data_IF_603943309701
#
_entry.id   IF_603943309701
#
_cell.length_a   1.000
_cell.length_b   1.000
_cell.length_c   1.000
_cell.angle_alpha   90.00
_cell.angle_beta   90.00
_cell.angle_gamma   90.00
#
_symmetry.space_group_name_H-M   'P 1'
#
loop_
_entity.id
_entity.type
_entity.pdbx_description
1 polymer ?
#
# COMPACT_ATOMS: atom_id res chain seq x y z
N UNK A 1 -9.39 1.32 -3.14
CA UNK A 1 -10.13 1.36 -4.88
C UNK A 1 -8.79 2.36 -5.72
N UNK A 2 -9.03 1.39 -6.84
CA UNK A 2 -7.89 2.14 -8.08
C UNK A 2 -7.98 3.78 -8.55
N UNK A 3 -7.52 4.63 -8.51
CA UNK A 3 -7.67 6.13 -8.81
C UNK A 3 -7.34 6.32 -10.58
N UNK A 4 -6.25 5.35 -10.71
CA UNK A 4 -5.71 5.22 -12.36
C UNK A 4 -6.60 4.90 -12.89
N UNK A 5 -7.55 4.22 -12.90
CA UNK A 5 -8.72 3.65 -13.56
C UNK A 5 -9.75 4.74 -14.08
N UNK A 6 -10.03 5.83 -13.11
CA UNK A 6 -10.69 6.43 -13.90
C UNK A 6 -9.89 7.80 -15.00
N UNK A 7 -8.35 7.18 -15.27
CA UNK A 7 -7.83 8.38 -15.87
C UNK A 7 -7.45 7.32 -16.94
N UNK A 8 -8.08 5.96 -17.27
CA UNK A 8 -7.77 4.82 -18.74
C UNK A 8 -6.77 4.05 -18.21
N UNK A 9 -5.84 4.34 -16.93
CA UNK A 9 -4.48 3.35 -16.60
C UNK A 9 -4.82 2.12 -15.93
N UNK A 10 -4.53 1.62 -16.14
CA UNK A 10 -4.14 -0.34 -15.25
C UNK A 10 -3.86 0.03 -13.86
N UNK A 11 -4.37 -0.72 -13.06
CA UNK A 11 -3.48 -0.42 -11.70
C UNK A 11 -2.47 -1.51 -11.67
N UNK A 12 -1.44 -1.03 -10.68
CA UNK A 12 -0.14 -1.52 -10.69
C UNK A 12 -0.16 -3.04 -9.88
N UNK A 13 0.67 -4.03 -10.70
CA UNK A 13 0.58 -4.94 -9.09
C UNK A 13 1.03 -4.78 -8.26
N UNK A 14 0.80 -5.52 -7.25
CA UNK A 14 1.47 -5.17 -5.51
C UNK A 14 2.66 -5.37 -5.60
N UNK A 15 3.80 -4.31 -5.52
CA UNK A 15 5.53 -4.64 -5.47
C UNK A 15 5.88 -4.02 -6.22
N UNK A 16 5.17 -3.32 -7.63
CA UNK A 16 5.87 -2.22 -8.81
C UNK A 16 6.02 -0.96 -7.85
N UNK A 17 7.45 -1.03 -8.43
CA UNK A 17 8.19 0.24 -7.94
C UNK A 17 7.78 1.69 -8.32
N UNK A 18 7.78 2.65 -7.41
CA UNK A 18 7.44 4.21 -8.04
C UNK A 18 8.05 4.90 -8.81
N UNK A 19 7.63 4.47 -10.44
CA UNK A 19 8.89 5.32 -11.67
C UNK A 19 8.39 6.79 -11.19
N UNK A 20 7.02 7.15 -10.88
CA UNK A 20 6.80 8.79 -10.75
C UNK A 20 5.53 8.96 -9.71
N UNK A 21 5.76 10.09 -9.22
CA UNK A 21 4.58 10.62 -7.85
C UNK A 21 4.42 12.07 -8.79
N UNK A 22 2.68 12.38 -8.58
CA UNK A 22 2.05 13.33 -8.37
C UNK A 22 1.40 13.57 -7.96
N UNK A 23 0.56 14.93 -8.37
CA UNK A 23 -0.87 15.07 -7.72
C UNK A 23 -1.67 14.40 -7.51
N UNK A 24 -1.90 13.68 -9.04
CA UNK A 24 -2.79 11.97 -8.56
C UNK A 24 -2.84 10.90 -7.67
N UNK A 25 -0.89 10.59 -7.46
CA UNK A 25 -0.55 9.75 -6.72
C UNK A 25 0.70 8.90 -7.43
N UNK A 26 1.05 7.55 -6.84
CA UNK A 26 1.99 6.87 -6.97
C UNK A 26 1.79 6.31 -8.88
N UNK A 27 2.75 6.36 -9.92
CA UNK A 27 3.06 5.69 -11.22
C UNK A 27 3.90 4.95 -10.92
N UNK A 28 3.83 3.53 -11.46
CA UNK A 28 4.50 2.39 -11.78
C UNK A 28 4.06 2.06 -13.38
N UNK A 29 5.03 1.36 -13.96
CA UNK A 29 5.67 1.20 -15.16
C UNK A 29 5.67 -0.72 -14.91
N UNK A 30 4.72 -1.41 -15.79
CA UNK A 30 4.28 -2.35 -16.07
C UNK A 30 4.32 -3.11 -17.12
N UNK A 31 4.89 -4.12 -17.46
CA UNK A 31 4.47 -4.84 -18.85
C UNK A 31 4.81 -3.44 -19.69
N UNK A 32 5.64 -2.43 -19.79
CA UNK A 32 6.04 -1.35 -20.68
C UNK A 32 5.17 -0.47 -20.73
N UNK A 33 3.85 -0.82 -19.65
CA UNK A 33 2.49 0.18 -19.58
C UNK A 33 2.93 1.37 -18.36
N UNK A 34 1.86 2.24 -18.50
CA UNK A 34 2.20 2.99 -17.34
C UNK A 34 0.61 2.60 -16.48
N UNK A 35 0.78 2.12 -15.15
CA UNK A 35 -0.23 1.74 -14.31
C UNK A 35 -0.36 3.17 -12.39
N UNK A 36 -1.38 2.51 -12.20
CA UNK A 36 -1.55 3.29 -11.20
C UNK A 36 -1.35 2.68 -9.86
N UNK A 37 0.11 2.84 -8.88
CA UNK A 37 0.10 2.09 -7.89
C UNK A 37 -0.58 2.78 -6.76
N UNK A 38 -1.94 1.80 -6.63
CA UNK A 38 -2.81 1.75 -5.27
C UNK A 38 -1.99 1.13 -4.54
N UNK A 39 -1.52 2.12 -3.45
CA UNK A 39 -1.70 1.74 -2.13
C UNK A 39 -2.44 0.87 -1.86
N UNK A 40 -2.56 -0.64 -1.46
CA UNK A 40 -2.85 -1.68 -1.42
C UNK A 40 -3.27 -1.59 0.55
N UNK A 41 -3.00 -0.84 1.05
CA UNK A 41 -3.80 -0.33 2.42
C UNK A 41 -5.31 -0.14 1.95
N UNK A 42 -6.15 -0.93 2.89
CA UNK A 42 -7.79 -0.71 2.96
C UNK A 42 -7.78 0.61 3.61
N UNK A 43 -8.11 1.48 2.61
CA UNK A 43 -8.63 2.27 3.06
C UNK A 43 -9.93 2.32 3.72
N UNK A 44 -10.17 2.33 4.98
CA UNK A 44 -10.99 2.80 5.63
C UNK A 44 -11.57 1.17 6.06
N UNK A 45 -11.29 0.66 6.47
CA UNK A 45 -11.95 -1.09 7.30
C UNK A 45 -10.64 -1.92 8.33
N UNK A 46 -10.51 -1.58 9.42
CA UNK A 46 -10.31 -2.08 10.24
C UNK A 46 -8.64 -2.81 10.14
N UNK A 47 -8.01 -2.16 10.76
CA UNK A 47 -7.03 -2.08 11.44
C UNK A 47 -6.02 -3.70 12.76
N UNK A 48 -6.43 -5.18 11.68
CA UNK A 48 -6.37 -6.00 12.48
C UNK A 48 -5.61 -6.02 13.74
N UNK A 49 -4.36 -4.92 13.74
CA UNK A 49 -3.42 -5.17 14.66
C UNK A 49 -3.96 -4.67 16.06
N UNK A 50 -5.14 -3.58 15.34
CA UNK A 50 -5.68 -2.98 17.06
C UNK A 50 -6.05 -4.47 17.72
N UNK A 51 -7.25 -5.16 17.28
CA UNK A 51 -7.74 -6.03 17.91
C UNK A 51 -6.85 -7.12 18.54
N UNK A 52 -5.54 -6.77 17.87
CA UNK A 52 -4.44 -8.07 18.42
C UNK A 52 -3.59 -7.06 19.65
N UNK A 53 -3.72 -5.88 19.67
CA UNK A 53 -2.83 -5.09 20.78
C UNK A 53 -2.18 -4.13 20.50
N UNK A 54 -1.88 -3.80 19.09
CA UNK A 54 -0.73 -3.44 17.92
C UNK A 54 -1.47 -2.13 17.37
N UNK A 55 -0.96 -1.02 17.23
CA UNK A 55 -1.27 0.08 16.65
C UNK A 55 -1.25 0.12 15.12
N UNK A 56 -1.80 0.78 14.20
CA UNK A 56 -1.68 0.62 12.55
C UNK A 56 -0.87 1.49 12.44
N UNK A 57 0.26 1.40 11.41
CA UNK A 57 0.90 1.59 11.03
C UNK A 57 1.10 3.19 10.00
N UNK A 58 1.94 3.96 10.19
CA UNK A 58 1.03 5.39 9.27
C UNK A 58 1.56 5.17 7.98
N UNK A 59 2.86 4.69 7.71
CA UNK A 59 3.87 4.11 7.05
C UNK A 59 3.17 2.61 6.10
N UNK A 60 3.57 2.67 4.94
CA UNK A 60 2.66 1.93 4.31
C UNK A 60 3.67 0.53 3.79
N UNK A 61 4.87 0.37 4.67
CA UNK A 61 6.43 -0.15 4.00
C UNK A 61 6.41 -1.39 5.29
N UNK A 62 5.55 -2.55 4.42
CA UNK A 62 5.62 -3.80 5.27
C UNK A 62 7.32 -4.47 5.60
N UNK A 63 7.64 -4.63 6.58
CA UNK A 63 8.68 -4.74 6.41
C UNK A 63 8.90 -6.51 7.15
N UNK A 64 7.87 -6.62 7.54
CA UNK A 64 7.49 -8.31 8.28
C UNK A 64 6.10 -8.66 7.66
N UNK A 65 5.96 -9.94 7.03
CA UNK A 65 4.68 -10.47 6.66
C UNK A 65 3.89 -12.01 6.99
N UNK A 66 2.91 -11.89 8.16
CA UNK A 66 2.38 -13.32 8.86
C UNK A 66 1.39 -13.48 8.03
N UNK A 67 1.51 -14.82 6.87
CA UNK A 67 0.24 -14.72 6.00
C UNK A 67 -0.16 -13.66 5.64
N UNK A 68 -1.78 -13.20 6.28
CA UNK A 68 -2.02 -12.40 5.86
C UNK A 68 -1.98 -11.20 6.16
N UNK A 69 -1.23 -11.08 7.54
CA UNK A 69 -1.20 -10.18 8.23
C UNK A 69 0.34 -9.53 7.64
N UNK A 70 0.41 -7.83 7.61
CA UNK A 70 1.58 -7.23 7.36
C UNK A 70 1.96 -6.06 8.68
N UNK A 71 3.27 -6.46 8.59
CA UNK A 71 3.89 -5.73 10.03
C UNK A 71 4.37 -4.73 9.51
N UNK A 72 4.62 -3.61 10.05
CA UNK A 72 5.80 -2.51 9.99
C UNK A 72 6.07 -2.03 11.49
N UNK A 73 7.20 -1.30 11.57
CA UNK A 73 7.71 -0.53 12.79
C UNK A 73 7.59 0.85 12.51
N UNK A 74 7.38 1.32 13.37
CA UNK A 74 7.34 2.80 13.41
C UNK A 74 7.62 3.07 15.15
N UNK A 75 8.59 4.47 15.18
CA UNK A 75 8.87 5.01 16.26
C UNK A 75 9.49 3.66 17.39
N UNK A 76 9.97 2.91 16.67
CA UNK A 76 10.39 1.85 17.21
C UNK A 76 9.35 0.37 17.95
N UNK A 77 8.08 0.81 17.27
CA UNK A 77 7.19 -0.07 17.87
C UNK A 77 6.60 -1.02 16.25
N UNK A 78 6.35 -2.31 16.58
CA UNK A 78 5.21 -2.97 16.08
C UNK A 78 3.80 -2.23 15.70
N UNK A 79 3.57 -2.20 14.88
CA UNK A 79 2.23 -1.94 13.89
C UNK A 79 1.96 -2.83 12.73
N UNK A 80 0.41 -3.10 12.72
CA UNK A 80 -0.54 -3.55 11.66
C UNK A 80 -0.43 -2.53 10.55
N UNK A 81 -0.48 -3.16 9.07
CA UNK A 81 -0.75 -2.45 7.73
C UNK A 81 -1.77 -3.09 7.18
#
# INVERSE_FOLDING_TARGET
KCWALAEGYNCCSPGTPVSITDSKGKWGIENEEWCGIIDTTPSNGSCWAEAEGFRCCKGCEAIYIDGDKRWGVENMEWCGI
#
